data_IF_005720681726
#
_entry.id   IF_005720681726
#
_cell.length_a   1.000
_cell.length_b   1.000
_cell.length_c   1.000
_cell.angle_alpha   90.00
_cell.angle_beta   90.00
_cell.angle_gamma   90.00
#
_symmetry.space_group_name_H-M   'P 1'
#
loop_
_entity.id
_entity.type
_entity.pdbx_description
1 polymer ?
#
# COMPACT_ATOMS: atom_id res chain seq x y z
N UNK A 1 4.95 13.71 -8.90
CA UNK A 1 3.72 13.12 -8.95
C UNK A 1 3.11 12.69 -10.23
N UNK A 2 2.84 11.27 -10.27
CA UNK A 2 2.88 10.51 -12.09
C UNK A 2 1.47 10.81 -12.04
N UNK A 3 0.74 11.67 -13.12
CA UNK A 3 -0.31 11.84 -13.84
C UNK A 3 -0.56 10.23 -13.84
N UNK A 4 -2.11 9.80 -12.99
CA UNK A 4 -2.93 8.93 -13.17
C UNK A 4 -4.07 9.07 -14.26
N UNK A 5 -4.09 8.39 -14.87
CA UNK A 5 -4.95 8.12 -15.86
C UNK A 5 -6.53 7.51 -16.00
N UNK A 6 -7.00 7.93 -15.41
CA UNK A 6 -9.02 7.14 -15.54
C UNK A 6 -9.18 6.60 -16.45
N UNK A 7 -9.04 5.12 -16.71
CA UNK A 7 -9.62 4.70 -18.29
C UNK A 7 -10.80 5.22 -18.83
N UNK A 8 -12.10 5.97 -18.20
CA UNK A 8 -13.23 6.55 -18.69
C UNK A 8 -13.10 7.56 -18.13
N UNK A 9 -12.02 8.79 -18.29
CA UNK A 9 -12.36 10.11 -17.95
C UNK A 9 -10.90 10.91 -18.21
N UNK A 10 -11.36 11.48 -18.85
CA UNK A 10 -10.52 12.77 -19.67
C UNK A 10 -9.24 13.35 -18.73
N UNK A 11 -10.05 13.59 -17.39
CA UNK A 11 -9.06 14.26 -16.41
C UNK A 11 -8.24 13.23 -15.72
N UNK A 12 -7.15 13.51 -15.41
CA UNK A 12 -6.06 12.33 -14.20
C UNK A 12 -6.62 13.16 -13.00
N UNK A 13 -7.09 12.33 -11.78
CA UNK A 13 -6.83 12.76 -10.77
C UNK A 13 -5.69 11.68 -9.61
N UNK A 14 -5.90 12.51 -8.90
CA UNK A 14 -4.87 12.01 -7.98
C UNK A 14 -5.66 11.04 -6.51
N UNK A 15 -4.94 10.27 -6.30
CA UNK A 15 -5.34 9.23 -5.28
C UNK A 15 -5.11 10.14 -3.67
N UNK A 16 -5.77 9.47 -2.47
CA UNK A 16 -5.57 10.24 -1.38
C UNK A 16 -5.31 9.09 -0.30
N UNK A 17 -4.46 9.14 0.14
CA UNK A 17 -3.77 7.71 0.94
C UNK A 17 -3.48 7.82 2.57
N UNK A 18 -3.12 7.01 3.02
CA UNK A 18 -2.87 7.47 5.08
C UNK A 18 -1.86 6.86 5.16
N UNK A 19 -0.55 7.23 5.92
CA UNK A 19 0.19 6.35 6.04
C UNK A 19 0.83 6.42 7.64
N UNK A 20 1.29 5.02 8.15
CA UNK A 20 2.56 5.33 9.73
C UNK A 20 3.44 4.46 9.20
N UNK A 21 4.31 4.71 9.87
CA UNK A 21 5.68 3.82 10.27
C UNK A 21 5.68 3.53 11.81
N UNK A 22 5.59 2.30 11.81
CA UNK A 22 5.79 1.78 13.37
C UNK A 22 7.51 1.06 13.03
N UNK A 23 8.51 2.12 14.00
CA UNK A 23 9.57 1.64 13.67
C UNK A 23 10.15 0.79 14.84
N UNK A 24 11.29 0.39 14.01
CA UNK A 24 12.24 -0.73 15.20
C UNK A 24 12.71 -0.30 16.60
N UNK A 25 12.76 -0.69 17.56
CA UNK A 25 13.15 -0.22 19.11
C UNK A 25 14.09 0.83 18.93
N UNK A 26 15.44 0.91 17.54
CA UNK A 26 16.26 2.21 17.67
C UNK A 26 15.56 3.12 17.17
N UNK A 27 14.83 3.07 16.40
CA UNK A 27 13.66 4.57 15.94
C UNK A 27 14.49 4.76 14.40
N UNK A 28 15.59 3.84 13.75
CA UNK A 28 15.68 4.46 12.37
C UNK A 28 14.96 3.44 11.28
N UNK A 29 14.52 4.55 10.96
CA UNK A 29 13.98 4.06 9.30
C UNK A 29 15.12 2.93 8.33
N UNK A 30 15.44 2.24 8.51
CA UNK A 30 16.26 1.57 7.89
C UNK A 30 15.90 0.02 7.23
N UNK A 31 15.15 -0.93 7.39
CA UNK A 31 14.92 -2.23 6.96
C UNK A 31 13.14 -2.31 6.96
N UNK A 32 12.64 -0.95 6.26
CA UNK A 32 11.24 -0.87 5.74
C UNK A 32 10.75 -2.19 5.05
N UNK A 33 9.40 -2.64 5.71
CA UNK A 33 8.61 -3.24 5.23
C UNK A 33 7.49 -2.60 4.98
N UNK A 34 6.63 -3.00 3.87
CA UNK A 34 5.50 -2.27 3.19
C UNK A 34 4.05 -3.13 3.13
N UNK A 35 3.54 -2.49 4.24
CA UNK A 35 2.07 -3.47 4.54
C UNK A 35 1.16 -2.52 4.08
N UNK A 36 0.18 -3.20 2.66
CA UNK A 36 -0.58 -2.44 1.70
C UNK A 36 -2.26 -2.70 2.44
N UNK A 37 -2.84 -2.05 2.72
CA UNK A 37 -4.08 -2.50 2.96
C UNK A 37 -4.58 -2.96 1.51
N UNK A 38 -5.64 -3.99 1.49
CA UNK A 38 -6.72 -4.87 0.32
C UNK A 38 -7.85 -3.74 0.60
N UNK A 39 -9.23 -4.89 0.00
CA UNK A 39 -10.38 -4.40 -0.63
C UNK A 39 -11.35 -3.69 1.09
N UNK A 40 -11.71 -2.62 1.00
CA UNK A 40 -12.36 -1.61 2.40
C UNK A 40 -13.80 -0.70 1.60
N UNK A 41 -14.33 -1.15 0.93
CA UNK A 41 -15.36 -0.42 0.64
C UNK A 41 -15.80 0.37 1.89
N UNK A 42 -16.02 0.70 2.70
CA UNK A 42 -16.27 0.88 3.95
C UNK A 42 -15.88 1.94 4.69
N UNK A 43 -14.55 1.85 4.29
CA UNK A 43 -13.57 2.55 5.39
C UNK A 43 -13.38 1.70 6.84
N UNK A 44 -13.59 0.61 6.93
CA UNK A 44 -13.95 -0.04 8.06
C UNK A 44 -12.67 0.21 9.12
N UNK A 45 -11.49 -0.07 8.32
CA UNK A 45 -10.35 -0.33 8.58
C UNK A 45 -9.06 0.96 8.98
N UNK A 46 -8.61 1.10 10.04
CA UNK A 46 -7.74 2.47 9.80
C UNK A 46 -6.66 1.73 9.95
N UNK A 47 -5.67 2.31 10.46
CA UNK A 47 -3.59 1.90 10.28
C UNK A 47 -3.57 0.89 11.69
N UNK A 48 -4.25 0.99 12.25
CA UNK A 48 -4.22 0.43 13.55
C UNK A 48 -4.94 -1.06 13.25
N UNK A 49 -6.30 -0.91 12.53
CA UNK A 49 -6.48 -2.14 12.75
C UNK A 49 -6.05 -3.03 10.88
N UNK A 50 -5.54 -2.08 10.10
CA UNK A 50 -4.39 -2.95 8.92
C UNK A 50 -3.29 -3.32 9.82
N UNK A 51 -2.67 -2.96 10.45
CA UNK A 51 -1.31 -3.42 11.40
C UNK A 51 -1.92 -4.58 12.24
N UNK A 52 -3.18 -4.78 12.69
CA UNK A 52 -3.38 -6.00 13.80
C UNK A 52 -3.93 -7.33 13.04
N UNK A 53 -3.97 -7.05 11.32
CA UNK A 53 -3.78 -8.14 10.54
C UNK A 53 -2.91 -8.83 10.86
N UNK A 54 -1.77 -8.54 11.32
CA UNK A 54 -0.49 -9.34 11.30
C UNK A 54 -0.75 -10.08 12.89
N UNK A 55 -1.67 -9.99 13.74
CA UNK A 55 -2.00 -10.70 14.61
C UNK A 55 -2.02 -12.51 14.39
N UNK A 56 -1.42 -13.14 15.25
CA UNK A 56 -1.67 -14.79 15.57
C UNK A 56 -1.96 -15.36 16.71
N UNK A 57 -2.26 -16.24 16.99
CA UNK A 57 -2.11 -17.18 17.97
C UNK A 57 -1.19 -17.31 19.25
N UNK A 58 -0.23 -16.50 19.16
CA UNK A 58 1.13 -16.44 19.89
C UNK A 58 1.63 -14.93 19.92
N UNK A 59 1.17 -14.01 19.09
CA UNK A 59 1.13 -12.69 19.19
C UNK A 59 0.99 -11.73 18.03
N UNK A 60 1.70 -10.65 17.66
CA UNK A 60 1.47 -9.56 16.13
C UNK A 60 3.05 -10.32 15.79
N UNK A 61 2.98 -10.29 14.24
CA UNK A 61 4.04 -10.44 13.41
C UNK A 61 4.73 -9.35 13.08
N UNK A 62 3.63 -8.05 12.88
CA UNK A 62 4.83 -6.67 12.68
C UNK A 62 5.57 -6.52 13.95
N UNK A 63 4.93 -6.54 15.21
CA UNK A 63 6.15 -6.47 16.29
C UNK A 63 6.97 -7.59 16.47
N UNK A 64 7.04 -8.94 16.42
CA UNK A 64 8.14 -9.57 16.38
C UNK A 64 9.13 -9.44 15.03
N UNK A 65 8.75 -9.08 14.04
CA UNK A 65 10.35 -8.66 13.29
C UNK A 65 10.80 -7.01 13.07
N UNK A 66 9.97 -6.18 14.09
CA UNK A 66 10.18 -5.19 14.78
C UNK A 66 11.20 -5.12 15.62
N UNK A 67 11.02 -6.16 16.93
CA UNK A 67 12.28 -6.63 17.54
C UNK A 67 13.38 -7.21 17.08
N UNK A 68 12.93 -7.76 15.64
CA UNK A 68 14.47 -7.68 14.95
C UNK A 68 15.14 -6.93 13.90
N UNK A 69 14.93 -5.70 14.60
CA UNK A 69 15.34 -4.19 13.54
C UNK A 69 14.35 -3.63 12.04
N UNK A 70 13.27 -4.36 11.60
CA UNK A 70 12.51 -4.15 10.55
C UNK A 70 11.73 -3.00 11.27
N UNK A 71 11.57 -1.92 10.28
CA UNK A 71 10.23 -1.18 10.49
C UNK A 71 8.75 -1.41 9.35
N UNK A 72 8.13 -1.30 10.05
CA UNK A 72 6.31 -1.39 9.27
C UNK A 72 5.79 0.33 8.88
N UNK A 73 5.85 -0.10 7.74
CA UNK A 73 5.48 1.14 6.69
C UNK A 73 4.18 1.01 6.44
N UNK A 74 3.33 0.91 6.93
CA UNK A 74 1.33 1.03 6.39
C UNK A 74 0.73 1.86 5.61
N UNK A 75 0.44 1.39 4.57
CA UNK A 75 -0.23 2.28 3.60
C UNK A 75 -1.87 1.63 3.61
N UNK A 76 -2.67 2.94 3.88
CA UNK A 76 -4.15 2.54 4.24
C UNK A 76 -4.82 3.80 2.93
N UNK A 77 -6.05 3.45 2.73
CA UNK A 77 -6.83 4.02 1.55
C UNK A 77 -7.97 4.46 2.59
N UNK A 78 -8.35 5.52 2.66
CA UNK A 78 -9.58 6.01 3.22
C UNK A 78 -10.64 6.52 2.39
N UNK A 79 -11.63 6.28 2.76
CA UNK A 79 -12.77 7.32 2.76
C UNK A 79 -12.11 9.26 2.36
N UNK A 80 -12.45 9.62 1.41
CA UNK A 80 -12.35 11.03 0.84
C UNK A 80 -13.03 11.82 0.16
N UNK A 81 -13.45 13.24 0.21
CA UNK A 81 -14.19 13.87 -0.71
C UNK A 81 -13.31 14.87 -1.85
N UNK A 82 -13.43 13.99 -3.18
CA UNK A 82 -12.72 14.89 -4.42
C UNK A 82 -13.60 16.28 -4.40
N UNK A 83 -12.70 17.60 -4.26
CA UNK A 83 -12.99 18.64 -4.65
C UNK A 83 -13.38 19.13 -6.06
N UNK A 84 -12.46 18.64 -7.01
CA UNK A 84 -12.30 18.89 -7.95
C UNK A 84 -14.03 18.71 -8.82
N UNK A 85 -14.57 17.54 -8.45
CA UNK A 85 -15.76 17.26 -9.30
C UNK A 85 -17.18 16.98 -8.07
N UNK A 86 -16.55 17.25 -6.87
CA UNK A 86 -17.46 17.02 -6.12
C UNK A 86 -18.01 15.78 -5.57
N UNK A 87 -17.18 15.30 -5.57
CA UNK A 87 -17.68 13.61 -5.72
C UNK A 87 -16.87 13.08 -4.40
N UNK A 88 -17.79 11.96 -3.78
CA UNK A 88 -16.81 11.07 -2.38
C UNK A 88 -16.25 9.69 -3.07
N UNK A 89 -14.91 9.94 -2.72
CA UNK A 89 -14.01 8.60 -3.21
C UNK A 89 -13.84 7.53 -2.40
N UNK A 90 -14.32 6.41 -2.53
CA UNK A 90 -14.12 4.99 -1.13
C UNK A 90 -12.88 4.75 -1.71
N UNK A 91 -11.79 5.32 -0.88
CA UNK A 91 -10.45 4.47 -1.64
C UNK A 91 -9.93 3.56 -1.40
N UNK A 92 -10.58 2.50 -0.37
CA UNK A 92 -10.33 0.87 -0.71
C UNK A 92 -11.04 0.45 -1.46
N UNK A 93 -11.98 0.58 -2.46
CA UNK A 93 -12.45 -0.03 -3.60
C UNK A 93 -12.11 1.40 -4.82
N UNK A 94 -11.40 1.99 -4.73
CA UNK A 94 -11.20 3.13 -6.24
C UNK A 94 -10.21 1.81 -6.82
N UNK A 95 -9.49 2.75 -8.08
CA UNK A 95 -9.04 2.24 -9.13
C UNK A 95 -7.35 1.74 -8.74
N UNK A 96 -7.21 0.47 -8.69
CA UNK A 96 -5.82 -0.52 -8.42
C UNK A 96 -4.97 0.50 -8.74
N UNK A 97 -4.91 0.86 -9.92
CA UNK A 97 -4.00 1.76 -11.01
C UNK A 97 -3.84 2.71 -10.17
N UNK A 98 -4.43 3.49 -9.69
CA UNK A 98 -4.53 4.88 -8.62
C UNK A 98 -4.18 4.60 -7.57
N UNK A 99 -4.73 3.45 -6.73
CA UNK A 99 -3.90 3.60 -5.39
C UNK A 99 -2.61 2.85 -5.71
N UNK A 100 -2.03 2.12 -6.77
CA UNK A 100 -0.78 1.77 -7.62
C UNK A 100 0.08 3.15 -6.74
N UNK A 101 -0.35 4.06 -7.56
CA UNK A 101 0.46 5.05 -7.57
C UNK A 101 0.58 5.72 -6.37
N UNK A 102 -0.25 5.61 -5.50
CA UNK A 102 0.24 6.08 -3.86
C UNK A 102 1.00 5.79 -2.88
N UNK A 103 1.63 3.75 -3.49
CA UNK A 103 2.37 3.16 -3.26
C UNK A 103 3.77 3.15 -4.10
N UNK A 104 3.79 3.62 -5.43
CA UNK A 104 4.87 4.81 -6.18
C UNK A 104 5.36 5.46 -5.04
N UNK A 105 4.73 6.72 -5.11
CA UNK A 105 5.39 7.68 -4.27
C UNK A 105 5.79 7.42 -2.69
N UNK A 106 5.40 6.35 -2.19
CA UNK A 106 5.21 6.08 -0.71
C UNK A 106 6.37 5.24 -0.77
N UNK A 107 6.99 4.49 -2.13
CA UNK A 107 8.22 3.78 -1.98
C UNK A 107 9.55 4.81 -2.42
N UNK A 108 9.16 5.88 -3.04
CA UNK A 108 10.28 7.02 -3.46
C UNK A 108 10.40 7.47 -2.50
N UNK A 109 9.42 7.74 -1.22
CA UNK A 109 9.77 8.78 -0.22
C UNK A 109 10.63 8.12 0.96
N UNK A 110 10.01 6.90 1.10
CA UNK A 110 10.85 5.97 2.13
C UNK A 110 12.26 5.81 1.55
N UNK A 111 12.24 5.11 0.68
CA UNK A 111 13.63 5.02 -0.29
C UNK A 111 14.59 6.55 -0.21
N UNK A 112 14.02 7.82 -0.66
CA UNK A 112 14.99 8.80 0.09
C UNK A 112 15.01 8.92 1.83
N UNK A 113 14.61 8.75 2.29
CA UNK A 113 14.25 8.85 3.42
C UNK A 113 15.50 8.01 4.45
N UNK A 114 15.35 6.69 4.17
CA UNK A 114 15.81 5.35 4.78
C UNK A 114 17.20 5.59 5.12
N UNK A 115 17.82 4.75 5.60
CA UNK A 115 19.42 4.89 5.74
C UNK A 115 19.88 3.72 5.68
N UNK A 116 20.84 3.60 5.23
CA UNK A 116 21.50 2.34 4.66
C UNK A 116 21.29 1.53 3.40
N UNK A 117 21.51 0.47 3.50
CA UNK A 117 21.08 -0.19 2.05
C UNK A 117 20.65 -1.63 2.01
N UNK A 118 19.47 -1.74 2.55
CA UNK A 118 18.63 -2.61 3.26
C UNK A 118 17.23 -2.52 2.14
N UNK A 119 17.46 -3.65 1.53
CA UNK A 119 16.23 -3.72 0.59
C UNK A 119 14.96 -4.15 1.29
N UNK A 120 13.95 -3.01 0.35
CA UNK A 120 12.62 -3.50 0.90
C UNK A 120 11.76 -4.73 0.90
N UNK A 121 10.63 -4.59 1.57
CA UNK A 121 9.58 -5.68 1.53
C UNK A 121 8.39 -5.47 1.02
N UNK A 122 8.04 -5.58 0.47
CA UNK A 122 6.34 -5.43 -0.03
C UNK A 122 5.59 -6.49 0.50
N UNK A 123 4.12 -6.24 1.26
CA UNK A 123 3.21 -7.33 1.71
C UNK A 123 2.21 -6.99 1.13
N UNK A 124 1.49 -7.07 0.33
CA UNK A 124 0.07 -6.87 -0.19
C UNK A 124 -1.26 -8.08 -0.07
N UNK A 125 -1.64 -8.28 0.74
CA UNK A 125 -2.74 -9.05 1.07
C UNK A 125 -4.18 -8.80 -0.01
N UNK A 126 -4.76 -9.00 -0.31
CA UNK A 126 -6.01 -9.39 -1.14
C UNK A 126 -5.77 -8.38 -2.37
N UNK A 127 -6.70 -7.27 -2.78
CA UNK A 127 -6.70 -6.68 -3.25
C UNK A 127 -4.97 -5.70 -3.33
N UNK A 128 -4.79 -5.70 -1.70
CA UNK A 128 -2.88 -4.87 -1.69
C UNK A 128 -1.99 -5.61 -2.52
N UNK A 129 -2.25 -7.00 -2.72
CA UNK A 129 -1.37 -7.78 -3.52
C UNK A 129 -1.25 -7.05 -5.39
N UNK A 130 -2.78 -6.99 -5.66
CA UNK A 130 -2.59 -6.37 -7.02
C UNK A 130 -1.95 -4.99 -6.94
N UNK A 131 -2.58 -3.92 -5.94
CA UNK A 131 -1.89 -2.81 -5.92
C UNK A 131 -0.32 -3.03 -6.23
N UNK A 132 -0.22 -3.63 -5.33
CA UNK A 132 1.75 -3.74 -5.01
C UNK A 132 2.57 -4.41 -6.53
N UNK A 133 1.41 -5.12 -7.09
CA UNK A 133 2.15 -5.58 -8.05
C UNK A 133 2.10 -4.81 -9.21
N UNK A 134 1.13 -4.33 -9.44
CA UNK A 134 1.29 -3.05 -10.50
C UNK A 134 2.12 -1.90 -10.03
N UNK A 135 2.18 -1.42 -8.70
CA UNK A 135 3.17 -0.19 -8.23
C UNK A 135 4.62 -0.52 -8.77
N UNK A 136 5.23 -1.59 -8.58
CA UNK A 136 6.53 -2.61 -8.67
C UNK A 136 6.96 -2.57 -10.26
N UNK A 137 5.59 -3.27 -10.67
CA UNK A 137 5.74 -3.69 -12.52
C UNK A 137 5.65 -2.16 -13.05
N UNK A 138 5.32 -1.14 -12.78
CA UNK A 138 5.13 0.41 -13.17
C UNK A 138 6.38 1.01 -12.80
N UNK A 139 6.79 0.98 -11.69
CA UNK A 139 8.39 1.28 -11.82
C UNK A 139 9.12 0.79 -12.60
N UNK A 140 9.46 -0.50 -12.42
CA UNK A 140 10.24 -1.09 -13.44
C UNK A 140 10.29 -0.81 -14.91
N UNK A 141 9.12 -0.36 -15.42
CA UNK A 141 8.80 -0.17 -16.44
C UNK A 141 8.89 1.34 -16.94
N UNK A 142 9.29 2.64 -15.88
CA UNK A 142 9.50 3.28 -16.20
C UNK A 142 11.37 3.82 -15.79
N UNK A 143 11.72 2.19 -15.72
CA UNK A 143 13.14 2.52 -14.78
C UNK A 143 13.46 3.20 -13.87
N UNK A 144 12.45 3.33 -12.81
CA UNK A 144 12.92 3.64 -11.41
C UNK A 144 12.88 2.48 -10.47
N UNK A 145 13.70 2.62 -9.90
CA UNK A 145 14.28 1.97 -8.77
C UNK A 145 13.59 1.73 -7.40
N UNK A 146 12.33 0.41 -7.34
CA UNK A 146 11.63 0.23 -5.97
C UNK A 146 12.53 -0.54 -5.17
N UNK A 147 13.63 -0.74 -5.20
CA UNK A 147 14.66 -1.43 -4.62
C UNK A 147 14.21 -2.16 -3.52
N UNK A 148 13.44 -3.04 -3.81
CA UNK A 148 12.38 -4.39 -3.45
C UNK A 148 12.96 -5.17 -3.44
N UNK A 149 13.08 -6.62 -2.47
CA UNK A 149 14.15 -7.73 -2.27
C UNK A 149 13.17 -8.78 -2.41
N UNK A 150 11.73 -8.63 -2.06
CA UNK A 150 10.69 -9.30 -2.01
C UNK A 150 9.31 -8.74 -1.78
N UNK A 151 8.57 -9.31 -2.56
CA UNK A 151 7.04 -8.84 -2.76
C UNK A 151 6.27 -10.26 -2.39
N UNK A 152 5.72 -10.38 -1.77
CA UNK A 152 4.32 -11.05 -1.05
C UNK A 152 2.82 -11.19 -1.47
N UNK A 153 2.48 -11.50 -1.79
CA UNK A 153 1.25 -11.81 -2.70
C UNK A 153 0.49 -12.64 -1.76
N UNK A 154 -0.34 -11.97 -0.69
CA UNK A 154 -1.44 -13.32 -0.19
C UNK A 154 -2.79 -13.00 0.18
N UNK A 155 -3.14 -14.18 -0.86
CA UNK A 155 -4.47 -14.39 -0.61
C UNK A 155 -5.42 -13.46 -1.95
N UNK A 156 -4.53 -13.16 -3.24
CA UNK A 156 -4.32 -12.25 -4.14
C UNK A 156 -5.32 -12.73 -4.98
N UNK A 157 -5.94 -12.29 -5.80
CA UNK A 157 -6.57 -12.16 -7.00
C UNK A 157 -6.44 -12.54 -7.93
N UNK A 158 -5.26 -12.77 -8.24
CA UNK A 158 -4.39 -12.64 -9.71
C UNK A 158 -4.88 -12.79 -10.89
N UNK A 159 -5.96 -13.20 -10.78
CA UNK A 159 -6.63 -13.80 -12.37
C UNK A 159 -7.96 -13.37 -12.36
N UNK A 160 -8.36 -12.64 -11.01
CA UNK A 160 -9.34 -11.76 -11.23
C UNK A 160 -10.39 -12.06 -9.90
N UNK A 161 -11.51 -11.45 -9.25
CA UNK A 161 -12.65 -12.38 -8.55
C UNK A 161 -13.84 -11.83 -9.12
N UNK A 162 -14.66 -12.80 -8.65
CA UNK A 162 -16.48 -13.12 -8.80
C UNK A 162 -16.94 -12.55 -8.01
N UNK A 163 -16.50 -11.08 -7.75
CA UNK A 163 -17.39 -10.00 -6.73
C UNK A 163 -18.82 -9.75 -7.46
N UNK A 164 -20.13 -10.52 -6.37
CA UNK A 164 -21.09 -10.43 -6.85
C UNK A 164 -21.69 -8.80 -6.94
N UNK A 165 -22.38 -8.62 -8.10
CA UNK A 165 -22.76 -6.97 -8.48
C UNK A 165 -24.03 -6.89 -7.16
N UNK A 166 -23.87 -6.03 -6.29
CA UNK A 166 -24.83 -5.68 -5.26
C UNK A 166 -24.11 -5.17 -3.67
N UNK A 167 -22.70 -4.62 -3.92
CA UNK A 167 -22.09 -4.27 -2.51
C UNK A 167 -21.89 -3.07 -2.72
#
# INVERSE_FOLDING_TARGET
DPPFIQPYNEYPFKGRGQMSIFHSPDGILDKPIFLIDGFDPLDSRNIAAIYSQLDYSGGNLGDTVRAQGYDIVVLNFPTYFREEDQVWIYGGADYIERNAMLLVELIKTINNSKVGNEKNIVIGPSMGGLISRYALNYMESQNIDHDTRLYISFDTPHTGANVPIGF
#
